data_IF_640320909379
#
_entry.id   IF_640320909379
#
_cell.length_a   1.000
_cell.length_b   1.000
_cell.length_c   1.000
_cell.angle_alpha   90.00
_cell.angle_beta   90.00
_cell.angle_gamma   90.00
#
_symmetry.space_group_name_H-M   'P 1'
#
loop_
_entity.id
_entity.type
_entity.pdbx_description
1 polymer ?
#
# COMPACT_ATOMS: atom_id res chain seq x y z
N UNK A 1 -13.56 7.59 -22.07
CA UNK A 1 -12.68 8.08 -21.75
C UNK A 1 -12.44 8.47 -23.40
N UNK A 2 -12.24 7.26 -24.07
CA UNK A 2 -11.36 7.21 -25.11
C UNK A 2 -12.81 7.29 -26.51
N UNK A 3 -14.35 7.79 -26.20
CA UNK A 3 -15.41 7.83 -26.79
C UNK A 3 -15.96 6.57 -27.67
N UNK A 4 -16.03 6.46 -28.66
CA UNK A 4 -16.61 5.20 -29.70
C UNK A 4 -15.49 4.72 -30.00
N UNK A 5 -15.64 3.27 -30.50
CA UNK A 5 -14.73 2.42 -31.01
C UNK A 5 -14.65 2.93 -32.35
N UNK A 6 -15.28 2.90 -33.34
CA UNK A 6 -15.14 3.74 -34.64
C UNK A 6 -14.21 4.69 -34.50
N UNK A 7 -14.08 5.60 -33.59
CA UNK A 7 -13.16 6.70 -33.46
C UNK A 7 -11.87 6.99 -33.05
N UNK A 8 -11.53 5.79 -32.41
CA UNK A 8 -10.75 5.84 -31.67
C UNK A 8 -9.83 4.18 -31.56
N UNK A 9 -9.83 3.32 -32.81
CA UNK A 9 -9.52 1.90 -32.87
C UNK A 9 -8.57 1.81 -32.66
N UNK A 10 -7.48 2.07 -32.27
CA UNK A 10 -6.33 2.02 -31.81
C UNK A 10 -6.17 1.65 -30.15
N UNK A 11 -7.02 2.70 -29.87
CA UNK A 11 -7.41 2.79 -27.70
C UNK A 11 -7.96 1.17 -27.60
N UNK A 12 -9.37 1.00 -28.72
CA UNK A 12 -9.87 -0.12 -28.21
C UNK A 12 -9.26 -1.24 -28.62
N UNK A 13 -8.70 -1.50 -29.50
CA UNK A 13 -7.64 -2.47 -29.77
C UNK A 13 -6.64 -2.88 -28.55
N UNK A 14 -6.33 -1.72 -27.84
CA UNK A 14 -5.01 -1.67 -26.81
C UNK A 14 -6.20 -2.32 -25.78
N UNK A 15 -7.40 -1.28 -25.57
CA UNK A 15 -8.07 -1.93 -24.14
C UNK A 15 -8.69 -3.27 -24.36
N UNK A 16 -9.05 -4.12 -25.80
CA UNK A 16 -9.04 -5.46 -25.63
C UNK A 16 -8.37 -6.52 -25.58
N UNK A 17 -7.23 -5.90 -26.29
CA UNK A 17 -5.93 -7.07 -26.06
C UNK A 17 -5.51 -6.89 -24.12
N UNK A 18 -5.57 -5.81 -23.90
CA UNK A 18 -5.51 -6.00 -21.98
C UNK A 18 -6.69 -6.50 -21.21
N UNK A 19 -7.61 -6.57 -21.43
CA UNK A 19 -9.14 -6.70 -21.13
C UNK A 19 -8.71 -8.75 -21.53
N UNK A 20 -8.31 -8.98 -22.23
CA UNK A 20 -8.07 -10.44 -22.40
C UNK A 20 -6.80 -11.17 -21.95
N UNK A 21 -5.76 -10.60 -21.82
CA UNK A 21 -4.90 -10.97 -20.14
C UNK A 21 -5.51 -10.67 -19.14
N UNK A 22 -6.25 -9.59 -18.99
CA UNK A 22 -6.93 -9.47 -17.36
C UNK A 22 -7.80 -10.81 -17.17
N UNK A 23 -8.66 -11.06 -17.96
CA UNK A 23 -9.45 -12.17 -17.86
C UNK A 23 -8.90 -13.59 -17.94
N UNK A 24 -7.58 -13.55 -18.74
CA UNK A 24 -7.16 -14.97 -18.80
C UNK A 24 -6.71 -15.47 -17.66
N UNK A 25 -5.96 -14.39 -17.10
CA UNK A 25 -5.35 -14.70 -15.59
C UNK A 25 -6.49 -14.52 -14.08
N UNK A 26 -7.36 -14.29 -14.55
CA UNK A 26 -8.24 -14.04 -13.74
C UNK A 26 -8.59 -12.77 -12.65
N UNK A 27 -7.92 -11.87 -13.02
CA UNK A 27 -7.90 -10.78 -12.37
C UNK A 27 -8.62 -9.73 -12.53
N UNK A 28 -10.04 -9.96 -12.95
CA UNK A 28 -10.79 -8.88 -13.18
C UNK A 28 -11.73 -8.81 -12.01
N UNK A 29 -11.79 -9.24 -11.17
CA UNK A 29 -12.01 -8.72 -9.44
C UNK A 29 -11.24 -7.87 -9.41
N UNK A 30 -9.92 -7.56 -9.06
CA UNK A 30 -9.15 -7.06 -8.02
C UNK A 30 -9.44 -5.53 -8.73
N UNK A 31 -9.44 -5.38 -10.24
CA UNK A 31 -9.71 -4.21 -10.81
C UNK A 31 -10.81 -3.43 -11.00
N UNK A 32 -12.01 -4.63 -10.23
CA UNK A 32 -13.30 -3.81 -9.81
C UNK A 32 -13.35 -3.46 -8.54
N UNK A 33 -12.35 -4.23 -7.73
CA UNK A 33 -12.13 -3.55 -6.18
C UNK A 33 -11.74 -2.33 -5.97
N UNK A 34 -9.88 -2.42 -6.86
CA UNK A 34 -9.53 -1.11 -6.91
C UNK A 34 -10.41 -0.04 -7.41
N UNK A 35 -11.06 0.03 -8.49
CA UNK A 35 -12.00 1.21 -8.95
C UNK A 35 -12.96 1.11 -8.21
N UNK A 36 -13.54 0.37 -7.31
CA UNK A 36 -14.89 0.82 -6.22
C UNK A 36 -14.17 2.17 -5.24
N UNK A 37 -12.61 1.50 -4.62
CA UNK A 37 -12.39 2.56 -4.12
C UNK A 37 -11.98 3.69 -4.21
N UNK A 38 -11.62 3.45 -5.77
CA UNK A 38 -11.11 4.90 -6.94
C UNK A 38 -12.50 6.08 -6.94
N UNK A 39 -13.50 4.84 -6.86
CA UNK A 39 -14.71 5.91 -7.17
C UNK A 39 -15.68 6.19 -5.85
N UNK A 40 -15.62 5.86 -4.73
CA UNK A 40 -15.53 6.37 -3.41
C UNK A 40 -15.04 7.29 -2.93
N UNK A 41 -13.53 7.46 -3.60
CA UNK A 41 -12.52 8.86 -2.82
C UNK A 41 -13.42 10.12 -4.60
N UNK A 42 -13.78 9.38 -4.91
CA UNK A 42 -13.98 10.44 -6.29
C UNK A 42 -15.92 11.56 -6.06
N UNK A 43 -16.23 10.28 -5.12
CA UNK A 43 -18.03 10.61 -4.70
C UNK A 43 -17.46 11.46 -3.15
N UNK A 44 -16.42 11.21 -2.57
CA UNK A 44 -16.28 11.87 -1.45
C UNK A 44 -15.60 13.11 -1.77
N UNK A 45 -14.85 13.82 -2.87
CA UNK A 45 -13.54 14.40 -3.30
C UNK A 45 -12.63 14.13 -2.71
N UNK A 46 -11.98 13.18 -2.39
CA UNK A 46 -10.92 12.95 -2.45
C UNK A 46 -10.01 12.56 -2.85
N UNK A 47 -8.54 13.31 -3.00
CA UNK A 47 -7.58 13.02 -4.22
C UNK A 47 -7.02 11.92 -4.35
N UNK A 48 -7.04 11.05 -5.17
CA UNK A 48 -6.45 10.06 -5.49
C UNK A 48 -5.64 9.47 -6.21
N UNK A 49 -4.69 8.75 -6.27
CA UNK A 49 -4.04 8.69 -7.89
C UNK A 49 -3.65 7.12 -8.26
N UNK A 50 -3.63 6.14 -8.96
CA UNK A 50 -3.04 5.03 -9.28
C UNK A 50 -1.70 5.29 -9.77
N UNK A 51 -0.86 5.11 -9.17
CA UNK A 51 0.77 5.21 -9.57
C UNK A 51 2.00 3.65 -9.87
N UNK A 52 2.91 4.04 -10.64
CA UNK A 52 3.53 2.95 -10.45
C UNK A 52 3.09 2.20 -11.94
N UNK A 53 3.05 1.32 -12.23
CA UNK A 53 3.02 -0.10 -13.07
C UNK A 53 1.45 0.41 -14.01
N UNK A 54 0.50 0.54 -12.44
CA UNK A 54 -0.73 0.95 -13.14
C UNK A 54 -0.69 2.01 -14.73
N UNK A 55 0.09 2.77 -14.26
CA UNK A 55 0.36 3.94 -15.33
C UNK A 55 0.23 3.67 -17.40
N UNK A 56 0.58 2.08 -16.87
CA UNK A 56 1.10 1.07 -18.24
C UNK A 56 -0.36 0.67 -18.84
N UNK A 57 -1.48 0.79 -17.90
CA UNK A 57 -2.45 0.30 -18.79
C UNK A 57 -3.69 1.17 -19.28
N UNK A 58 -4.42 1.08 -20.24
CA UNK A 58 -5.35 1.78 -20.63
C UNK A 58 -6.71 1.20 -19.76
N UNK A 59 -6.64 0.28 -19.54
CA UNK A 59 -8.11 -0.13 -18.53
C UNK A 59 -8.14 0.10 -17.21
N UNK A 60 -6.76 0.84 -16.84
CA UNK A 60 -6.67 1.53 -15.48
C UNK A 60 -7.62 2.86 -15.73
N UNK A 61 -6.55 3.18 -16.69
CA UNK A 61 -6.72 4.73 -17.53
C UNK A 61 -8.53 4.87 -17.61
N UNK A 62 -9.07 4.16 -17.97
CA UNK A 62 -10.55 3.46 -18.58
C UNK A 62 -11.60 4.03 -17.39
N UNK A 63 -11.22 2.48 -16.54
CA UNK A 63 -11.81 2.69 -15.00
C UNK A 63 -11.20 4.35 -13.93
N UNK A 64 -10.73 4.79 -14.48
CA UNK A 64 -10.30 6.36 -13.68
C UNK A 64 -9.39 5.87 -12.57
N UNK A 65 -8.56 4.87 -12.60
CA UNK A 65 -7.82 4.45 -11.28
C UNK A 65 -6.57 5.10 -11.59
N UNK A 66 -5.66 5.75 -13.19
CA UNK A 66 -4.87 6.26 -13.06
C UNK A 66 -4.96 7.42 -14.29
N UNK A 67 -5.21 8.97 -14.21
CA UNK A 67 -4.86 9.60 -14.93
C UNK A 67 -4.15 9.65 -16.26
N UNK A 68 -2.98 8.82 -15.67
CA UNK A 68 -1.94 8.31 -17.31
C UNK A 68 -2.63 8.01 -18.13
N UNK A 69 -3.02 8.45 -19.62
CA UNK A 69 -3.66 7.94 -20.63
C UNK A 69 -2.32 6.64 -21.02
N UNK A 70 -2.60 5.76 -21.02
CA UNK A 70 -1.51 4.83 -21.69
C UNK A 70 -1.33 4.81 -22.97
N UNK A 71 -2.29 4.83 -23.93
CA UNK A 71 -2.16 4.50 -25.19
C UNK A 71 -1.61 6.04 -25.83
N UNK A 72 -1.92 7.38 -25.26
CA UNK A 72 -1.79 8.50 -25.69
C UNK A 72 -0.24 8.95 -25.72
N UNK A 73 0.59 8.37 -24.81
CA UNK A 73 2.03 7.91 -24.11
C UNK A 73 2.89 6.91 -25.01
N UNK A 74 2.21 5.58 -25.61
CA UNK A 74 3.16 4.71 -26.23
C UNK A 74 3.57 3.66 -25.32
N UNK A 75 2.74 3.83 -24.03
CA UNK A 75 3.40 2.80 -22.64
C UNK A 75 2.96 1.47 -22.88
N UNK A 76 3.98 0.16 -22.01
CA UNK A 76 3.78 -0.54 -22.87
C UNK A 76 2.91 -1.41 -21.14
N UNK A 77 2.02 -1.81 -22.02
CA UNK A 77 0.94 -2.85 -20.38
C UNK A 77 1.97 -4.58 -20.22
N UNK A 78 2.67 -4.59 -20.96
CA UNK A 78 3.53 -5.78 -20.41
C UNK A 78 4.04 -5.59 -19.12
N UNK A 79 4.90 -4.41 -19.07
CA UNK A 79 5.13 -3.68 -18.08
C UNK A 79 4.72 -3.63 -16.28
N UNK A 80 3.56 -3.89 -16.62
CA UNK A 80 1.92 -3.83 -15.80
C UNK A 80 1.95 -5.77 -15.16
N UNK A 81 1.46 -5.99 -16.17
CA UNK A 81 1.01 -7.68 -16.62
C UNK A 81 1.48 -7.81 -17.47
N UNK A 82 1.28 -9.57 -17.42
CA UNK A 82 1.99 -10.42 -18.58
C UNK A 82 1.50 -11.73 -18.15
N UNK A 83 1.68 -12.40 -19.12
CA UNK A 83 1.19 -14.03 -18.78
C UNK A 83 2.78 -15.08 -18.22
N UNK A 84 3.54 -14.09 -18.68
CA UNK A 84 5.28 -14.55 -17.86
C UNK A 84 5.53 -13.94 -16.00
N UNK A 85 4.25 -13.49 -16.00
CA UNK A 85 4.60 -12.80 -14.68
C UNK A 85 3.65 -14.08 -13.95
N UNK A 86 4.33 -14.19 -12.65
CA UNK A 86 3.81 -14.84 -11.62
C UNK A 86 3.00 -13.79 -10.69
N UNK A 87 2.10 -14.06 -10.19
CA UNK A 87 1.23 -13.35 -9.21
C UNK A 87 0.22 -11.88 -9.69
N UNK A 88 -0.54 -11.40 -8.79
CA UNK A 88 -1.40 -10.65 -9.31
C UNK A 88 -1.04 -9.17 -9.38
N UNK A 89 -1.36 -8.34 -10.41
CA UNK A 89 -0.69 -7.36 -10.52
C UNK A 89 -0.86 -6.23 -8.91
N UNK A 90 -0.06 -5.18 -9.32
CA UNK A 90 0.39 -4.34 -8.00
C UNK A 90 0.15 -2.88 -8.30
N UNK A 91 -1.26 -2.35 -8.20
CA UNK A 91 -2.03 -1.46 -8.35
C UNK A 91 -2.00 -0.92 -6.77
N UNK A 92 -0.54 0.44 -6.64
CA UNK A 92 -0.34 1.09 -5.79
C UNK A 92 -1.73 2.27 -5.58
N UNK A 93 -2.18 2.65 -4.59
CA UNK A 93 -3.29 3.95 -5.20
C UNK A 93 -3.20 4.91 -3.95
N UNK A 94 -1.95 5.93 -4.65
CA UNK A 94 -2.06 6.81 -4.06
C UNK A 94 -2.84 7.58 -2.93
N UNK A 95 -3.33 8.14 -1.55
CA UNK A 95 -4.54 8.87 -1.10
C UNK A 95 -4.09 10.11 -0.33
N UNK A 96 -4.53 11.22 -0.66
CA UNK A 96 -4.05 12.69 0.28
C UNK A 96 -4.26 11.66 2.00
N UNK A 97 -3.08 12.25 2.44
CA UNK A 97 -2.54 12.26 4.00
C UNK A 97 -3.48 12.05 4.63
N UNK A 98 -4.29 13.34 4.79
CA UNK A 98 -5.42 13.54 5.34
C UNK A 98 -6.91 13.46 5.60
N UNK A 99 -6.49 12.19 4.51
CA UNK A 99 -8.30 11.98 4.63
C UNK A 99 -8.39 9.94 4.14
N UNK A 100 -6.69 9.83 3.72
CA UNK A 100 -7.06 8.37 4.11
C UNK A 100 -7.29 7.28 4.86
N UNK A 101 -7.85 7.38 6.16
CA UNK A 101 -8.21 7.23 7.24
C UNK A 101 -9.48 6.72 6.94
N UNK A 102 -10.55 7.91 6.35
CA UNK A 102 -11.62 7.55 5.51
C UNK A 102 -11.38 6.44 4.82
N UNK A 103 -10.54 6.13 3.53
CA UNK A 103 -11.06 5.12 2.49
C UNK A 103 -10.31 3.90 3.23
N UNK A 104 -9.55 3.82 4.30
CA UNK A 104 -9.66 2.96 4.82
C UNK A 104 -10.92 1.84 5.43
N UNK A 105 -11.65 2.67 6.52
CA UNK A 105 -13.18 2.68 7.04
C UNK A 105 -13.69 2.21 5.86
N UNK A 106 -13.53 3.00 5.12
CA UNK A 106 -14.87 2.40 3.83
C UNK A 106 -14.56 1.13 3.48
N UNK A 107 -13.25 0.16 3.72
CA UNK A 107 -12.75 -0.77 3.09
C UNK A 107 -13.47 -1.84 4.05
N UNK A 108 -13.35 -1.83 5.01
CA UNK A 108 -13.58 -2.39 6.41
C UNK A 108 -15.42 -2.04 6.33
N UNK A 109 -16.09 -1.55 6.46
CA UNK A 109 -17.37 -1.26 6.08
C UNK A 109 -18.09 -1.87 5.15
N UNK A 110 -17.32 -1.60 4.23
CA UNK A 110 -17.50 -2.50 2.92
C UNK A 110 -17.07 -4.31 2.92
N UNK A 111 -16.35 -4.48 3.25
CA UNK A 111 -15.52 -6.23 3.35
C UNK A 111 -15.93 -6.72 4.66
N UNK A 112 -16.22 -6.16 5.64
CA UNK A 112 -16.31 -6.50 7.32
C UNK A 112 -14.67 -6.78 7.75
N UNK A 113 -14.19 -6.48 8.64
CA UNK A 113 -13.13 -6.79 9.45
C UNK A 113 -12.18 -8.09 10.06
N UNK A 114 -13.52 -8.99 9.91
CA UNK A 114 -13.33 -10.62 9.35
C UNK A 114 -12.98 -10.69 7.94
N UNK A 115 -12.99 -10.11 7.07
CA UNK A 115 -12.61 -10.47 5.80
C UNK A 115 -11.36 -9.33 5.16
N UNK A 116 -11.40 -8.44 5.70
CA UNK A 116 -10.50 -7.46 5.34
C UNK A 116 -9.00 -7.31 6.64
N UNK A 117 -8.00 -7.12 6.53
CA UNK A 117 -7.06 -6.87 7.30
C UNK A 117 -5.78 -6.43 6.65
N UNK A 118 -5.11 -5.37 7.38
CA UNK A 118 -4.03 -4.75 7.08
C UNK A 118 -2.76 -6.09 7.09
N UNK A 119 -1.73 -5.74 6.27
CA UNK A 119 -1.00 -6.60 6.21
C UNK A 119 0.48 -6.29 7.65
N UNK A 120 0.73 -7.05 8.03
CA UNK A 120 2.33 -6.36 8.59
C UNK A 120 3.33 -6.60 7.82
N UNK A 121 4.22 -5.68 8.79
CA UNK A 121 5.99 -5.59 8.62
C UNK A 121 6.74 -5.85 9.78
N UNK A 122 7.69 -6.61 9.70
CA UNK A 122 8.75 -7.12 10.59
C UNK A 122 9.82 -6.35 10.76
N UNK A 123 9.85 -5.44 11.83
CA UNK A 123 10.42 -4.03 12.38
C UNK A 123 11.73 -5.15 12.98
N UNK A 124 13.09 -4.88 12.47
CA UNK A 124 14.34 -5.46 12.78
C UNK A 124 14.90 -4.05 13.31
N UNK A 125 15.86 -4.56 14.11
CA UNK A 125 17.02 -3.87 14.98
C UNK A 125 17.74 -3.41 14.23
N UNK A 126 17.62 -1.74 14.52
CA UNK A 126 18.75 -0.61 13.95
C UNK A 126 19.95 -1.06 14.88
N UNK A 127 20.83 -0.07 14.60
CA UNK A 127 21.97 0.77 15.70
C UNK A 127 21.36 1.46 16.24
N UNK A 128 20.75 2.16 16.40
CA UNK A 128 19.95 3.27 17.56
C UNK A 128 19.10 1.82 18.34
N UNK A 129 18.04 1.48 18.07
CA UNK A 129 17.53 0.81 18.43
C UNK A 129 18.34 -0.54 19.54
N UNK A 130 18.79 -1.13 18.54
CA UNK A 130 19.88 -2.07 19.55
C UNK A 130 20.44 -1.84 20.11
N UNK A 131 20.85 -0.54 20.09
CA UNK A 131 22.35 -0.15 21.54
C UNK A 131 21.61 0.03 22.91
N UNK A 132 20.24 1.24 22.42
CA UNK A 132 19.17 1.09 23.68
C UNK A 132 18.85 0.53 24.15
N UNK A 133 17.80 -0.57 23.40
CA UNK A 133 17.37 -1.82 24.06
C UNK A 133 18.61 -3.14 24.71
N UNK A 134 19.55 -3.16 24.41
CA UNK A 134 20.59 -3.80 24.89
C UNK A 134 21.14 -2.99 26.60
N UNK A 135 20.97 -2.18 26.08
CA UNK A 135 21.77 -0.74 27.72
C UNK A 135 20.36 -1.07 28.91
N UNK A 136 19.42 -0.83 27.67
CA UNK A 136 18.07 -1.00 29.12
C UNK A 136 18.26 -2.75 30.04
N UNK A 137 18.27 -3.91 28.75
CA UNK A 137 18.11 -5.02 29.21
C UNK A 137 19.20 -5.54 29.96
N UNK A 138 20.57 -4.96 30.18
CA UNK A 138 21.48 -4.87 30.86
C UNK A 138 21.05 -3.83 32.14
N UNK A 139 20.19 -3.12 32.86
CA UNK A 139 19.99 -2.76 33.66
C UNK A 139 20.41 -1.05 33.87
N UNK A 140 21.37 -0.05 32.64
CA UNK A 140 21.56 1.05 32.89
C UNK A 140 20.49 1.90 32.69
N UNK A 141 20.23 3.06 33.16
CA UNK A 141 19.75 4.09 32.93
C UNK A 141 19.05 4.46 31.71
N UNK A 142 17.67 5.08 31.39
CA UNK A 142 17.30 5.25 29.93
C UNK A 142 18.43 6.44 29.30
N UNK A 143 18.35 7.27 30.30
CA UNK A 143 19.48 8.43 30.21
C UNK A 143 20.67 7.79 29.37
N UNK A 144 21.63 7.39 30.09
CA UNK A 144 22.62 6.57 29.49
C UNK A 144 22.52 5.59 28.09
N UNK A 145 20.88 4.63 27.89
CA UNK A 145 20.87 4.30 26.79
C UNK A 145 20.57 5.20 25.70
N UNK A 146 20.04 6.03 25.77
CA UNK A 146 19.94 7.35 24.84
C UNK A 146 20.53 7.92 24.51
N UNK A 147 21.89 8.61 25.46
CA UNK A 147 23.16 8.80 25.48
C UNK A 147 23.93 7.83 24.29
N UNK A 148 24.55 6.92 24.05
CA UNK A 148 24.73 6.29 23.56
C UNK A 148 24.81 5.60 22.25
N UNK A 149 23.07 5.50 22.21
CA UNK A 149 21.87 5.13 21.04
C UNK A 149 22.65 6.42 20.05
N UNK A 150 22.86 7.89 20.43
CA UNK A 150 22.68 8.51 19.63
C UNK A 150 24.10 9.16 19.13
N UNK A 151 25.12 8.05 19.91
CA UNK A 151 26.97 8.11 19.28
C UNK A 151 27.33 9.03 20.94
N UNK A 152 26.74 9.15 21.80
CA UNK A 152 27.04 10.61 22.77
C UNK A 152 27.87 9.31 23.40
N UNK A 153 28.91 9.88 23.93
CA UNK A 153 29.89 8.85 25.66
C UNK A 153 30.30 7.33 24.44
N UNK A 154 30.80 6.37 25.50
CA UNK A 154 31.63 5.31 24.73
C UNK A 154 30.46 4.29 25.71
N UNK A 155 29.73 3.58 25.12
CA UNK A 155 29.16 2.51 26.03
C UNK A 155 30.29 1.34 26.03
N UNK A 156 29.62 1.04 27.31
CA UNK A 156 30.21 -0.67 28.19
C UNK A 156 30.15 -1.80 26.82
N UNK A 157 31.45 -2.28 27.09
CA UNK A 157 31.92 -3.36 25.82
C UNK A 157 30.61 -4.33 25.89
N UNK A 158 30.30 -4.93 26.79
CA UNK A 158 29.45 -6.10 26.66
C UNK A 158 27.68 -5.15 26.01
N UNK A 159 27.44 -4.27 26.64
CA UNK A 159 26.11 -3.28 25.78
C UNK A 159 26.52 -3.54 24.38
N UNK A 160 27.75 -3.01 23.78
CA UNK A 160 28.31 -2.87 22.29
C UNK A 160 28.15 -4.19 21.68
N UNK A 161 28.45 -5.24 22.59
CA UNK A 161 28.34 -6.79 21.89
C UNK A 161 26.81 -7.20 22.03
N UNK A 162 26.30 -6.85 22.74
CA UNK A 162 24.60 -7.55 23.05
C UNK A 162 24.15 -6.17 21.55
N UNK A 163 24.16 -5.07 21.82
CA UNK A 163 23.85 -4.21 20.81
C UNK A 163 24.05 -5.07 18.93
N UNK A 164 25.23 -5.40 19.08
CA UNK A 164 25.44 -5.78 17.80
C UNK A 164 25.08 -7.33 17.31
N UNK A 165 25.19 -7.99 18.57
CA UNK A 165 24.17 -9.49 18.34
C UNK A 165 22.96 -9.26 18.05
N UNK A 166 22.33 -8.15 18.47
CA UNK A 166 20.73 -7.85 18.27
C UNK A 166 20.37 -7.13 16.75
N UNK A 167 21.69 -6.93 16.74
CA UNK A 167 21.76 -5.57 15.05
C UNK A 167 21.11 -7.33 14.16
N UNK A 168 19.78 -6.17 13.42
CA UNK A 168 19.05 -7.25 12.08
C UNK A 168 18.03 -8.18 12.61
N UNK A 169 18.17 -8.72 14.01
CA UNK A 169 17.11 -9.62 14.52
C UNK A 169 15.62 -8.93 14.62
N UNK A 170 14.53 -9.55 14.38
CA UNK A 170 13.34 -9.40 14.86
C UNK A 170 12.97 -8.51 16.31
N UNK A 171 12.62 -7.16 15.59
CA UNK A 171 12.49 -6.55 17.15
C UNK A 171 10.73 -6.51 17.60
N UNK A 172 9.88 -6.70 16.63
CA UNK A 172 8.37 -6.31 17.00
C UNK A 172 7.62 -6.23 15.24
N UNK A 173 6.91 -6.66 15.74
CA UNK A 173 5.69 -6.22 14.34
C UNK A 173 5.21 -4.93 14.50
N UNK A 174 5.06 -4.36 13.12
CA UNK A 174 4.23 -3.37 12.95
C UNK A 174 3.16 -3.53 11.92
N UNK A 175 2.58 -2.74 11.59
CA UNK A 175 1.95 -2.33 10.28
C UNK A 175 2.40 -1.67 9.46
N UNK A 176 2.20 -2.54 7.63
CA UNK A 176 2.47 -2.05 6.55
C UNK A 176 2.13 -0.71 6.16
N UNK A 177 2.39 0.03 5.78
CA UNK A 177 2.32 1.63 5.32
C UNK A 177 1.14 1.68 4.28
N UNK A 178 1.07 0.67 3.88
CA UNK A 178 -0.21 0.90 2.86
C UNK A 178 -1.32 -0.07 2.28
N UNK A 179 -0.36 -1.81 2.72
CA UNK A 179 -0.96 -2.71 1.92
C UNK A 179 -2.14 -3.21 3.22
N UNK A 180 -3.45 -3.68 2.56
CA UNK A 180 -4.43 -4.52 2.94
C UNK A 180 -4.70 -5.95 2.10
N UNK A 181 -5.47 -6.55 2.82
CA UNK A 181 -5.47 -8.19 1.99
C UNK A 181 -7.46 -7.86 2.07
N UNK A 182 -7.76 -8.74 1.31
CA UNK A 182 -9.23 -8.96 1.34
C UNK A 182 -9.48 -10.78 0.54
N UNK A 183 -10.29 -11.20 1.69
CA UNK A 183 -10.87 -12.62 1.24
C UNK A 183 -12.19 -12.74 1.44
N UNK A 184 -12.46 -13.73 0.18
CA UNK A 184 -13.92 -14.10 0.32
C UNK A 184 -14.05 -14.86 2.07
N UNK A 185 -13.33 -15.37 2.88
CA UNK A 185 -13.59 -16.05 3.62
C UNK A 185 -12.54 -15.12 4.99
N UNK A 186 -13.08 -15.24 6.24
CA UNK A 186 -12.18 -14.78 7.39
C UNK A 186 -10.67 -15.34 7.28
N UNK A 187 -9.85 -13.93 7.48
CA UNK A 187 -9.36 -13.79 7.57
C UNK A 187 -8.10 -14.81 8.20
N UNK A 188 -8.84 -14.76 9.31
CA UNK A 188 -8.93 -15.92 10.85
C UNK A 188 -8.69 -17.31 10.31
N UNK A 189 -8.86 -17.99 9.68
CA UNK A 189 -8.93 -18.92 8.48
C UNK A 189 -7.74 -19.10 8.21
N UNK A 190 -7.00 -18.22 7.51
CA UNK A 190 -5.67 -18.73 6.97
C UNK A 190 -4.28 -17.96 7.63
N UNK A 191 -4.39 -16.73 8.66
CA UNK A 191 -3.10 -16.05 9.21
C UNK A 191 -4.20 -14.92 10.43
N UNK A 192 -3.74 -16.13 11.81
CA UNK A 192 -4.07 -14.75 12.71
C UNK A 192 -4.03 -13.42 12.76
N UNK A 193 -4.96 -13.12 13.32
CA UNK A 193 -5.33 -11.48 12.96
C UNK A 193 -5.18 -11.38 14.63
N UNK A 194 -4.97 -9.71 14.82
CA UNK A 194 -5.16 -8.80 16.14
C UNK A 194 -5.42 -7.42 15.41
N UNK A 195 -5.71 -7.13 16.73
CA UNK A 195 -6.17 -5.53 16.41
C UNK A 195 -5.18 -4.84 16.96
N UNK A 196 -5.17 -3.74 15.80
CA UNK A 196 -4.19 -2.57 15.88
C UNK A 196 -4.03 -1.66 16.60
N UNK A 197 -3.00 -0.99 16.92
CA UNK A 197 -2.76 0.07 18.06
C UNK A 197 -3.67 0.97 17.97
N UNK A 198 -4.34 1.19 16.63
CA UNK A 198 -5.17 2.24 16.02
C UNK A 198 -6.37 1.71 16.32
N UNK A 199 -7.21 2.23 16.53
CA UNK A 199 -8.64 2.18 16.90
C UNK A 199 -9.49 1.36 15.13
N UNK A 200 -10.51 0.49 15.16
CA UNK A 200 -10.73 0.49 14.47
C UNK A 200 -10.35 -0.86 13.01
N UNK A 201 -9.02 -0.75 13.26
CA UNK A 201 -8.35 -1.44 12.53
C UNK A 201 -7.85 -3.30 12.89
N UNK A 202 -7.67 -3.46 12.28
CA UNK A 202 -7.47 -5.30 12.05
C UNK A 202 -6.05 -5.56 11.08
N UNK A 203 -4.86 -6.48 12.09
CA UNK A 203 -3.56 -6.70 11.13
C UNK A 203 -3.47 -8.22 11.27
N UNK A 204 -3.35 -8.50 10.30
CA UNK A 204 -2.69 -10.27 10.50
C UNK A 204 -1.21 -10.40 10.72
N UNK A 205 -0.62 -11.11 11.25
CA UNK A 205 0.51 -11.74 11.33
C UNK A 205 1.41 -12.04 10.33
N UNK A 206 1.06 -11.75 9.58
CA UNK A 206 2.35 -12.25 8.02
C UNK A 206 2.68 -10.86 7.93
N UNK A 207 3.77 -10.65 6.91
CA UNK A 207 4.07 -8.98 5.96
C UNK A 207 3.74 -9.65 4.57
N UNK A 208 4.29 -9.17 4.03
CA UNK A 208 4.34 -8.99 2.06
C UNK A 208 4.43 -10.73 1.22
N UNK A 209 5.76 -10.69 2.08
CA UNK A 209 5.82 -12.05 1.56
C UNK A 209 5.29 -13.68 2.16
N UNK A 210 4.97 -13.34 3.04
CA UNK A 210 4.05 -14.74 3.61
C UNK A 210 2.85 -14.52 3.02
N UNK A 211 2.41 -13.27 2.95
CA UNK A 211 1.16 -13.40 2.18
C UNK A 211 1.04 -13.65 0.51
N UNK A 212 1.96 -13.49 0.12
CA UNK A 212 2.11 -13.90 -1.19
C UNK A 212 2.72 -15.41 -1.80
N UNK A 213 3.78 -15.78 -0.73
CA UNK A 213 3.26 -17.37 -0.46
C UNK A 213 2.10 -17.97 -0.54
N UNK A 214 1.39 -17.53 0.39
CA UNK A 214 -0.22 -18.20 0.59
C UNK A 214 -0.88 -17.36 -0.17
N UNK A 215 -0.49 -16.49 -1.45
CA UNK A 215 -1.82 -16.29 -2.72
C UNK A 215 -3.04 -15.57 -2.22
N UNK A 216 -2.33 -14.70 -1.13
CA UNK A 216 -3.56 -13.73 -0.70
C UNK A 216 -2.87 -12.37 -1.55
N UNK A 217 -3.83 -12.02 -1.73
CA UNK A 217 -3.39 -10.73 -2.91
C UNK A 217 -3.76 -9.44 -1.96
N UNK A 218 -2.39 -8.61 -2.03
CA UNK A 218 -2.61 -7.08 -1.47
C UNK A 218 -3.02 -5.94 -1.93
N UNK A 219 -3.54 -5.23 -1.79
CA UNK A 219 -4.50 -3.81 -2.10
C UNK A 219 -3.36 -2.54 -1.03
N UNK A 220 -2.60 -1.78 -2.15
CA UNK A 220 -1.45 -1.15 -1.64
C UNK A 220 -2.33 0.57 -1.44
N UNK A 221 -2.95 1.07 -0.33
CA UNK A 221 -3.13 2.31 -0.02
C UNK A 221 -2.51 2.99 0.48
N UNK A 222 -1.22 3.79 -0.30
CA UNK A 222 -0.58 4.58 0.39
C UNK A 222 -1.34 6.18 0.62
N UNK A 223 -0.02 6.58 1.81
CA UNK A 223 -0.62 7.64 1.89
C UNK A 223 0.75 8.76 1.41
N UNK A 224 0.22 10.15 0.77
CA UNK A 224 0.96 10.81 0.40
C UNK A 224 0.54 11.89 0.17
N UNK A 225 1.87 12.61 1.18
CA UNK A 225 1.41 14.46 1.65
C UNK A 225 1.61 15.41 0.68
N UNK A 226 2.20 14.73 -0.67
CA UNK A 226 1.82 15.98 -1.76
C UNK A 226 0.30 15.81 -2.26
N UNK A 227 -0.29 14.87 -2.58
CA UNK A 227 -1.82 14.97 -2.80
C UNK A 227 -2.42 15.88 -1.77
N UNK A 228 -2.29 16.08 -0.67
CA UNK A 228 -2.88 16.91 0.38
C UNK A 228 -2.26 18.72 0.17
N UNK A 229 -0.95 18.56 -0.15
CA UNK A 229 -0.39 19.94 -0.27
C UNK A 229 -1.28 20.48 -2.09
N UNK A 230 -1.43 19.72 -2.64
CA UNK A 230 -2.12 20.23 -4.14
C UNK A 230 -3.19 20.20 -3.44
N UNK A 231 -4.34 19.37 -2.87
CA UNK A 231 -5.40 19.86 -2.66
C UNK A 231 -5.73 21.06 -1.56
N UNK A 232 -4.91 21.18 -0.74
CA UNK A 232 -4.97 22.49 0.01
C UNK A 232 -4.74 23.56 -1.32
N UNK A 233 -3.91 23.57 -2.32
CA UNK A 233 -3.24 24.67 -3.56
C UNK A 233 -4.61 25.18 -4.26
N UNK A 234 -5.40 23.91 -4.16
CA UNK A 234 -6.68 24.06 -5.60
C UNK A 234 -7.98 24.99 -4.59
N UNK A 235 -7.79 24.39 -3.28
CA UNK A 235 -8.92 25.02 -2.48
C UNK A 235 -8.75 26.46 -2.07
N UNK A 236 -7.46 27.09 -1.96
CA UNK A 236 -6.79 28.42 -1.70
C UNK A 236 -7.16 29.01 -2.95
N UNK A 237 -7.11 28.47 -4.24
CA UNK A 237 -7.46 29.39 -5.72
C UNK A 237 -8.88 29.46 -5.95
N UNK A 238 -9.44 28.73 -5.05
CA UNK A 238 -11.33 28.94 -5.54
C UNK A 238 -11.45 27.99 -6.75
N UNK A 239 -10.37 26.88 -7.41
CA UNK A 239 -10.86 25.97 -8.22
C UNK A 239 -11.59 24.80 -7.64
N UNK A 240 -12.38 25.02 -7.09
CA UNK A 240 -12.81 23.47 -6.35
C UNK A 240 -13.11 21.96 -7.88
N UNK A 241 -11.96 22.49 -8.84
CA UNK A 241 -11.57 22.17 -9.75
C UNK A 241 -10.71 20.80 -9.87
N UNK A 242 -10.39 20.32 -8.73
CA UNK A 242 -9.28 19.51 -8.41
C UNK A 242 -10.07 17.63 -9.03
N UNK A 243 -10.45 18.24 -10.09
CA UNK A 243 -11.25 16.47 -10.83
C UNK A 243 -10.76 17.08 -11.71
N UNK A 244 -9.22 16.21 -12.13
CA UNK A 244 -9.12 15.79 -13.68
C UNK A 244 -9.21 14.29 -13.72
#
# INVERSE_FOLDING_TARGET
>A
RYGRREEHPRAWETIDRELGVIERLGFAGYFLIVKEIVDFCAQRGIVCQGRGSAANSAVCFCLGITAVDAVRHHLLFERFLSDARSGPPDIDVDIEASRREEVIQHVYELYGRDRAAQVANVITYRPRSAMRDAARALGYPAGSAQAWSRGKGEAPPLVSEAARALSRLPRHMGIHSGGMVLTDQPVSRICPVGWAAMEGRTVLQWDKEDCADAGLVKFDLLSLGMLTALRIAFDELGDGSGRG
#
